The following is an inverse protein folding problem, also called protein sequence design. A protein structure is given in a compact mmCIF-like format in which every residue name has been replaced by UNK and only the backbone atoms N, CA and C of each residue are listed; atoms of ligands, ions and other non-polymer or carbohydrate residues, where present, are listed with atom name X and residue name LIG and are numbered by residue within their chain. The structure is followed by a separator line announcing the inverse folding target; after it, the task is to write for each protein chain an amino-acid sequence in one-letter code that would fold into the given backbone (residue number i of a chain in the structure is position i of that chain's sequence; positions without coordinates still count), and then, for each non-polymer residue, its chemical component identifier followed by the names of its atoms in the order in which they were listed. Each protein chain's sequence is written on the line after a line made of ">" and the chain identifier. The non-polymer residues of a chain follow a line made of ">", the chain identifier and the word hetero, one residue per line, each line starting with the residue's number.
data_IF_956781599005
#
_entry.id   IF_956781599005
#
_cell.length_a   1.000
_cell.length_b   1.000
_cell.length_c   1.000
_cell.angle_alpha   90.00
_cell.angle_beta   90.00
_cell.angle_gamma   90.00
#
_symmetry.space_group_name_H-M   'P 1'
#
loop_
_entity.id
_entity.type
_entity.pdbx_description
1 polymer ?
#
# COMPACT_ATOMS: atom_id res chain seq x y z
N UNK A 1 -4.47 -2.98 2.99
CA UNK A 1 -3.51 -3.37 1.58
C UNK A 1 -3.49 -4.78 1.50
N UNK A 2 -2.71 -4.95 2.44
CA UNK A 2 -1.93 -6.60 2.28
C UNK A 2 -2.80 -7.60 1.90
N UNK A 3 -3.70 -8.13 2.59
CA UNK A 3 -4.55 -9.15 2.61
C UNK A 3 -5.21 -8.52 1.57
N UNK A 4 -5.65 -7.49 1.24
CA UNK A 4 -6.75 -7.58 -0.57
C UNK A 4 -5.78 -7.47 -1.63
N UNK A 5 -4.44 -8.27 -2.11
CA UNK A 5 -3.94 -8.54 -2.26
C UNK A 5 -3.84 -10.00 -3.39
N UNK A 6 -4.69 -10.60 -2.14
CA UNK A 6 -5.84 -12.05 -2.36
C UNK A 6 -6.50 -11.79 -3.30
N UNK A 7 -7.47 -10.55 -3.34
CA UNK A 7 -8.72 -10.63 -4.48
C UNK A 7 -8.00 -10.30 -5.80
N UNK A 8 -6.50 -9.75 -6.04
CA UNK A 8 -6.13 -9.66 -7.63
C UNK A 8 -5.84 -10.78 -8.22
N UNK A 9 -5.77 -12.12 -7.29
CA UNK A 9 -5.78 -13.32 -7.91
C UNK A 9 -6.83 -14.25 -7.98
N UNK A 10 -7.97 -13.85 -7.18
CA UNK A 10 -8.77 -14.69 -6.86
C UNK A 10 -10.56 -13.60 -7.94
N UNK A 11 -10.33 -12.68 -7.70
CA UNK A 11 -10.96 -12.00 -8.83
C UNK A 11 -11.16 -11.53 -9.95
N UNK A 12 -9.67 -11.58 -10.13
CA UNK A 12 -8.75 -11.56 -11.57
C UNK A 12 -9.14 -13.01 -12.43
N UNK A 13 -8.37 -14.48 -11.62
CA UNK A 13 -8.71 -15.20 -12.67
C UNK A 13 -10.36 -15.53 -12.52
N UNK A 14 -11.33 -15.09 -11.42
CA UNK A 14 -12.13 -15.99 -12.06
C UNK A 14 -13.02 -14.16 -12.93
N UNK A 15 -12.66 -13.60 -13.16
CA UNK A 15 -13.09 -12.23 -14.20
C UNK A 15 -12.98 -12.80 -15.59
N UNK A 16 -11.17 -13.63 -15.64
CA UNK A 16 -11.19 -14.53 -16.90
C UNK A 16 -11.56 -15.32 -17.48
N UNK A 17 -11.93 -16.26 -16.40
CA UNK A 17 -12.90 -17.31 -16.41
C UNK A 17 -14.18 -17.03 -16.37
N UNK A 18 -14.82 -15.63 -16.38
CA UNK A 18 -15.77 -15.81 -16.41
C UNK A 18 -16.97 -15.98 -15.29
N UNK A 19 -16.37 -16.33 -14.51
CA UNK A 19 -17.08 -16.67 -13.59
C UNK A 19 -17.53 -15.62 -12.37
N UNK A 20 -18.34 -14.50 -13.13
CA UNK A 20 -18.67 -13.00 -12.58
C UNK A 20 -19.23 -13.67 -11.31
N UNK A 21 -20.04 -14.23 -10.46
CA UNK A 21 -20.92 -15.03 -9.41
C UNK A 21 -19.61 -14.84 -8.05
N UNK A 22 -17.98 -15.56 -8.69
CA UNK A 22 -17.27 -15.56 -7.64
C UNK A 22 -16.77 -14.00 -7.18
N UNK A 23 -16.50 -13.18 -7.80
CA UNK A 23 -16.04 -11.93 -8.16
C UNK A 23 -16.74 -11.12 -6.86
N UNK A 24 -18.30 -11.15 -6.79
CA UNK A 24 -18.61 -10.61 -5.67
C UNK A 24 -18.72 -11.64 -4.24
N UNK A 25 -18.49 -12.87 -4.46
CA UNK A 25 -18.23 -14.14 -3.46
C UNK A 25 -17.27 -13.45 -2.93
N UNK A 26 -15.73 -13.59 -3.35
CA UNK A 26 -14.39 -13.59 -2.62
C UNK A 26 -14.89 -11.94 -2.62
N UNK A 27 -15.33 -11.03 -3.15
CA UNK A 27 -15.38 -9.55 -2.84
C UNK A 27 -16.08 -9.19 -1.06
N UNK A 28 -17.16 -9.89 -0.69
CA UNK A 28 -18.11 -9.91 0.56
C UNK A 28 -17.46 -10.79 1.62
N UNK A 29 -17.13 -11.91 1.13
CA UNK A 29 -16.49 -12.99 1.54
C UNK A 29 -14.97 -12.09 2.46
N UNK A 30 -14.03 -11.40 2.08
CA UNK A 30 -13.05 -10.96 2.11
C UNK A 30 -13.20 -9.05 3.09
N UNK A 31 -14.32 -8.64 2.71
CA UNK A 31 -15.02 -7.31 3.55
C UNK A 31 -14.79 -8.42 5.25
N UNK A 32 -15.71 -9.12 5.30
CA UNK A 32 -16.14 -9.80 6.62
C UNK A 32 -14.94 -10.56 6.93
N UNK A 33 -14.04 -10.80 6.45
CA UNK A 33 -13.18 -11.66 7.06
C UNK A 33 -11.93 -10.24 7.51
N UNK A 34 -12.08 -8.96 6.48
CA UNK A 34 -10.94 -8.01 6.91
C UNK A 34 -11.76 -7.20 8.21
N UNK A 35 -12.79 -6.80 8.23
CA UNK A 35 -13.85 -6.22 9.59
C UNK A 35 -13.43 -6.75 10.53
N UNK A 36 -13.45 -8.31 10.48
CA UNK A 36 -12.82 -9.30 11.71
C UNK A 36 -11.70 -9.33 12.04
N UNK A 37 -10.72 -8.53 11.39
CA UNK A 37 -9.42 -8.38 11.34
C UNK A 37 -9.06 -6.50 11.94
N UNK A 38 -9.93 -6.04 11.82
CA UNK A 38 -9.91 -4.73 12.17
C UNK A 38 -10.17 -4.60 13.88
N UNK A 39 -10.72 -5.99 14.28
CA UNK A 39 -11.26 -5.73 16.04
C UNK A 39 -9.97 -5.65 16.82
N UNK A 40 -8.93 -7.19 16.41
CA UNK A 40 -7.92 -7.16 17.04
C UNK A 40 -6.80 -6.11 17.06
N UNK A 41 -6.51 -5.52 15.87
CA UNK A 41 -5.60 -4.43 15.52
C UNK A 41 -6.38 -3.22 16.28
N UNK A 42 -7.77 -2.83 16.59
CA UNK A 42 -8.30 -1.72 17.08
C UNK A 42 -7.70 -2.38 18.73
N UNK A 43 -7.89 -3.15 19.13
CA UNK A 43 -7.79 -3.32 20.56
C UNK A 43 -5.81 -3.05 20.92
N UNK A 44 -5.41 -3.27 19.70
CA UNK A 44 -3.91 -3.20 20.24
C UNK A 44 -3.60 -1.41 19.94
N UNK A 45 -4.18 -0.94 19.05
CA UNK A 45 -4.40 0.94 19.22
C UNK A 45 -5.00 1.59 20.31
N UNK A 46 -5.55 1.02 20.66
CA UNK A 46 -5.98 1.26 22.35
C UNK A 46 -5.71 1.08 23.38
N UNK A 47 -4.61 0.75 23.30
CA UNK A 47 -3.58 0.28 24.36
C UNK A 47 -1.87 0.51 23.99
N UNK A 48 -2.02 1.88 22.85
CA UNK A 48 -1.08 2.00 22.24
C UNK A 48 0.26 2.92 23.13
N UNK A 49 -0.52 3.73 23.70
CA UNK A 49 0.22 4.34 25.05
C UNK A 49 1.05 3.70 25.81
N UNK A 50 0.71 2.28 26.28
CA UNK A 50 1.03 1.08 27.48
C UNK A 50 2.31 0.33 26.70
N UNK A 51 2.14 0.14 25.21
CA UNK A 51 2.82 -0.64 24.25
C UNK A 51 4.02 0.29 24.11
N UNK A 52 4.08 1.27 23.63
CA UNK A 52 5.05 2.74 23.23
C UNK A 52 6.05 2.81 24.87
N UNK A 53 5.41 3.00 25.66
CA UNK A 53 5.99 3.41 27.19
C UNK A 53 6.99 1.89 27.32
N UNK A 54 6.41 0.54 26.86
CA UNK A 54 7.41 -0.30 27.22
C UNK A 54 8.33 -0.80 25.86
N UNK A 55 7.83 0.04 25.56
CA UNK A 55 9.57 0.60 24.86
C UNK A 55 10.00 1.15 24.84
N UNK A 56 9.99 2.00 25.77
CA UNK A 56 10.72 3.22 26.82
C UNK A 56 10.51 4.24 26.19
N UNK A 57 9.45 4.67 25.26
CA UNK A 57 9.12 5.88 24.42
C UNK A 57 8.52 6.72 25.48
N UNK A 58 8.35 8.21 25.50
CA UNK A 58 8.40 9.24 26.21
C UNK A 58 6.34 8.95 26.25
N UNK A 59 5.95 9.18 27.67
CA UNK A 59 5.09 9.14 28.12
C UNK A 59 3.90 10.14 27.04
N UNK A 60 4.49 11.08 26.94
CA UNK A 60 3.67 12.25 26.81
C UNK A 60 3.16 11.94 24.73
N UNK A 61 4.51 11.51 24.33
CA UNK A 61 4.46 11.44 22.92
C UNK A 61 3.50 10.22 22.82
N UNK A 62 4.08 9.09 23.66
CA UNK A 62 3.28 7.94 23.80
C UNK A 62 1.26 7.98 24.01
N UNK A 63 0.75 8.88 24.99
CA UNK A 63 -0.47 9.44 25.09
C UNK A 63 -0.72 9.90 24.29
N UNK A 64 -0.04 10.70 23.29
CA UNK A 64 -0.49 11.31 21.88
C UNK A 64 -0.63 10.66 20.56
N UNK A 65 0.59 9.61 20.32
CA UNK A 65 -0.05 8.37 19.34
C UNK A 65 -1.23 7.51 20.00
N UNK A 66 -1.24 7.02 21.24
CA UNK A 66 -2.57 6.73 21.68
C UNK A 66 -3.79 7.12 21.01
N UNK A 67 -4.06 8.87 21.53
CA UNK A 67 -5.16 9.00 21.44
C UNK A 67 -5.18 9.39 19.48
N UNK A 68 -3.99 9.82 18.70
CA UNK A 68 -4.57 9.57 17.45
C UNK A 68 -4.57 8.09 17.08
N UNK A 69 -4.35 6.91 17.50
CA UNK A 69 -4.58 5.80 17.31
C UNK A 69 -6.23 5.41 17.66
N UNK A 70 -6.58 5.85 18.38
CA UNK A 70 -7.74 5.66 18.76
C UNK A 70 -9.12 6.36 17.88
N UNK A 71 -8.51 7.54 16.95
CA UNK A 71 -9.77 8.54 16.47
C UNK A 71 -9.11 8.04 15.10
N UNK A 72 -8.04 6.96 14.89
CA UNK A 72 -7.97 6.62 13.50
C UNK A 72 -8.88 4.84 13.22
N UNK A 73 -9.26 4.57 14.07
CA UNK A 73 -10.14 2.93 14.03
C UNK A 73 -11.00 3.24 13.47
N UNK A 74 -11.98 3.99 13.26
CA UNK A 74 -12.84 4.09 12.20
C UNK A 74 -12.98 4.22 10.80
N UNK A 75 -11.72 4.69 10.62
CA UNK A 75 -10.40 4.65 9.48
C UNK A 75 -10.19 3.48 9.00
N UNK A 76 -9.94 2.51 9.88
CA UNK A 76 -9.51 1.41 9.81
C UNK A 76 -10.35 0.39 8.80
N UNK A 77 -11.99 0.42 10.01
CA UNK A 77 -12.66 -0.20 9.05
C UNK A 77 -13.36 0.35 7.83
N UNK A 78 -13.47 1.51 7.58
CA UNK A 78 -13.68 2.25 6.22
C UNK A 78 -12.33 1.21 4.93
N UNK A 79 -11.32 1.41 5.89
CA UNK A 79 -10.11 0.59 5.04
C UNK A 79 -10.47 -0.85 4.39
N UNK A 80 -10.80 -1.60 5.08
CA UNK A 80 -11.53 -3.05 5.29
C UNK A 80 -12.58 -2.99 4.34
N UNK A 81 -13.05 -2.25 4.06
CA UNK A 81 -14.83 -2.17 3.04
C UNK A 81 -13.91 -1.89 1.54
N UNK A 82 -13.13 -0.71 2.00
CA UNK A 82 -12.49 0.15 0.71
C UNK A 82 -12.12 -0.78 -0.22
N UNK A 83 -10.83 -1.32 0.26
CA UNK A 83 -9.91 -2.19 -0.02
C UNK A 83 -10.68 -3.46 -1.02
N UNK A 84 -11.31 -4.13 -0.59
CA UNK A 84 -12.09 -5.14 -1.24
C UNK A 84 -12.79 -4.41 -2.54
N UNK A 85 -13.81 -3.07 -2.58
CA UNK A 85 -14.41 -2.43 -3.22
C UNK A 85 -13.25 -2.32 -4.45
N UNK A 86 -11.92 -1.67 -3.97
CA UNK A 86 -10.81 -1.53 -5.14
C UNK A 86 -10.60 -2.20 -6.14
N UNK A 87 -10.45 -4.01 -5.44
CA UNK A 87 -10.11 -4.91 -6.57
C UNK A 87 -11.39 -5.76 -7.17
N UNK A 88 -12.62 -5.66 -6.52
CA UNK A 88 -13.61 -5.47 -7.50
C UNK A 88 -13.64 -4.87 -8.86
N UNK A 89 -13.79 -3.64 -8.63
CA UNK A 89 -13.16 -2.64 -9.65
C UNK A 89 -12.37 -3.03 -10.99
N UNK A 90 -11.38 -3.02 -10.02
CA UNK A 90 -10.17 -3.03 -10.94
C UNK A 90 -9.69 -4.58 -11.59
N UNK A 91 -10.18 -5.92 -10.56
CA UNK A 91 -10.19 -7.16 -11.52
C UNK A 91 -10.90 -7.05 -12.83
N UNK A 92 -12.15 -6.16 -13.06
CA UNK A 92 -12.91 -6.42 -13.93
C UNK A 92 -12.40 -4.92 -14.76
N UNK A 93 -11.15 -3.87 -15.06
CA UNK A 93 -10.65 -2.99 -15.77
C UNK A 93 -11.51 -1.73 -15.50
N UNK A 94 -12.55 -1.88 -14.85
CA UNK A 94 -12.94 -0.56 -14.33
C UNK A 94 -12.71 0.68 -13.22
N UNK A 95 -11.85 0.90 -14.23
CA UNK A 95 -10.70 2.26 -13.59
C UNK A 95 -11.36 3.70 -12.96
N UNK A 96 -12.38 4.27 -14.06
CA UNK A 96 -13.47 5.25 -13.78
C UNK A 96 -13.89 5.72 -12.30
N UNK A 97 -14.33 4.30 -11.95
CA UNK A 97 -15.29 4.66 -10.63
C UNK A 97 -13.90 4.81 -9.23
N UNK A 98 -12.91 4.47 -9.41
CA UNK A 98 -12.29 4.39 -8.74
C UNK A 98 -11.42 5.69 -8.77
N UNK A 99 -10.98 6.16 -9.44
CA UNK A 99 -10.52 7.54 -10.31
C UNK A 99 -11.55 8.42 -9.47
N UNK A 100 -12.83 8.82 -9.95
CA UNK A 100 -13.86 9.40 -9.41
C UNK A 100 -14.19 9.67 -7.98
N UNK A 101 -14.32 8.33 -7.17
CA UNK A 101 -14.18 7.92 -5.80
C UNK A 101 -12.74 9.09 -5.59
N UNK A 102 -11.73 8.07 -5.68
CA UNK A 102 -10.20 9.23 -4.94
C UNK A 102 -10.41 10.47 -5.15
N UNK A 103 -10.85 10.92 -6.41
CA UNK A 103 -10.54 12.73 -6.59
C UNK A 103 -11.71 13.24 -5.75
N UNK A 104 -12.95 12.84 -5.66
CA UNK A 104 -13.91 13.57 -4.79
C UNK A 104 -13.70 13.39 -3.88
N UNK A 105 -12.87 12.20 -2.97
CA UNK A 105 -11.92 11.90 -1.54
C UNK A 105 -11.49 12.80 -1.34
N UNK A 106 -10.60 13.36 -2.07
CA UNK A 106 -8.82 14.26 -2.51
C UNK A 106 -9.80 16.03 -2.26
N UNK A 107 -10.70 15.92 -3.06
CA UNK A 107 -11.41 17.24 -3.38
C UNK A 107 -12.18 17.60 -1.86
N UNK A 108 -12.44 16.77 -0.92
CA UNK A 108 -13.22 16.61 0.03
C UNK A 108 -12.02 16.93 1.09
N UNK A 109 -10.86 15.66 1.41
CA UNK A 109 -9.86 15.83 2.51
C UNK A 109 -9.07 17.12 2.37
N UNK A 110 -9.08 17.46 1.69
CA UNK A 110 -7.65 19.44 1.58
C UNK A 110 -8.72 20.15 2.41
N UNK A 111 -10.25 20.87 2.05
CA UNK A 111 -10.70 21.86 2.52
C UNK A 111 -11.08 21.11 4.29
N UNK A 112 -11.74 20.11 4.26
CA UNK A 112 -12.07 19.72 5.74
C UNK A 112 -11.11 18.88 6.05
N UNK A 113 -9.91 18.84 6.09
CA UNK A 113 -8.83 18.95 7.14
C UNK A 113 -8.39 19.75 7.46
N UNK A 114 -8.27 20.79 6.80
CA UNK A 114 -8.03 22.68 6.97
C UNK A 114 -9.11 23.06 7.90
N UNK A 115 -10.49 22.48 7.66
CA UNK A 115 -11.45 23.02 8.47
C UNK A 115 -11.56 22.73 10.45
N UNK A 116 -10.97 20.85 10.28
CA UNK A 116 -11.11 20.21 11.59
C UNK A 116 -9.79 21.00 12.20
N UNK A 117 -8.47 20.77 11.45
CA UNK A 117 -7.34 21.45 12.22
C UNK A 117 -7.34 23.31 12.60
N UNK A 118 -7.63 23.73 11.39
CA UNK A 118 -6.99 24.93 11.81
C UNK A 118 -8.26 26.02 12.29
N UNK A 119 -9.32 26.06 12.08
CA UNK A 119 -11.03 26.26 12.26
C UNK A 119 -11.65 26.06 13.25
N UNK A 120 -11.62 24.62 13.32
CA UNK A 120 -12.29 24.14 14.58
C UNK A 120 -11.22 23.76 16.15
N UNK A 121 -9.60 23.53 15.65
CA UNK A 121 -8.76 23.62 16.55
C UNK A 121 -8.65 21.86 17.11
N UNK A 122 -9.06 21.03 16.11
CA UNK A 122 -8.97 19.65 16.94
C UNK A 122 -7.79 19.31 16.53
N UNK A 123 -6.31 19.61 16.65
CA UNK A 123 -5.69 19.38 16.00
C UNK A 123 -5.34 17.78 15.39
N UNK A 124 -4.17 17.02 16.13
CA UNK A 124 -3.93 15.51 15.30
C UNK A 124 -5.01 14.57 15.31
N UNK A 125 -6.35 14.70 16.41
CA UNK A 125 -7.48 14.43 16.32
C UNK A 125 -8.33 14.77 15.17
N UNK A 126 -8.38 16.53 14.35
CA UNK A 126 -8.78 16.60 13.36
C UNK A 126 -8.68 15.71 12.57
N UNK A 127 -6.96 16.34 11.87
CA UNK A 127 -6.21 15.07 10.88
C UNK A 127 -6.79 13.25 10.94
N UNK A 128 -6.43 13.05 11.99
CA UNK A 128 -7.32 11.13 12.27
C UNK A 128 -8.96 11.20 11.57
N UNK A 129 -9.49 12.06 11.75
CA UNK A 129 -10.97 12.49 11.62
C UNK A 129 -10.95 13.03 10.24
N UNK A 130 -10.11 13.63 9.86
CA UNK A 130 -10.03 13.94 8.37
C UNK A 130 -9.65 12.60 7.31
N UNK A 131 -8.73 12.20 7.61
CA UNK A 131 -8.74 10.95 6.68
C UNK A 131 -10.15 9.91 6.96
N UNK A 132 -10.20 9.67 8.28
CA UNK A 132 -11.30 8.71 8.26
C UNK A 132 -12.87 8.90 7.40
N UNK A 133 -12.91 10.30 7.68
CA UNK A 133 -13.95 10.79 6.85
C UNK A 133 -13.98 10.71 5.32
N UNK A 134 -12.65 11.04 5.07
CA UNK A 134 -11.98 10.68 3.19
C UNK A 134 -12.49 9.32 2.82
N UNK A 135 -11.79 8.73 3.93
CA UNK A 135 -12.06 6.71 3.58
C UNK A 135 -13.53 6.64 3.53
N UNK A 136 -14.05 6.67 4.15
CA UNK A 136 -15.69 6.44 4.27
C UNK A 136 -16.33 7.16 3.21
N UNK A 137 -15.88 8.14 2.88
CA UNK A 137 -16.51 8.75 1.35
C UNK A 137 -16.25 8.27 0.49
N UNK A 138 -15.41 7.52 0.20
CA UNK A 138 -14.36 6.46 -0.98
C UNK A 138 -15.39 5.16 -0.50
N UNK A 139 -15.61 4.81 0.53
CA UNK A 139 -16.31 3.10 0.09
C UNK A 139 -18.08 3.97 0.08
N UNK A 140 -18.49 5.09 0.20
CA UNK A 140 -20.00 5.22 0.24
C UNK A 140 -19.94 5.83 -1.49
N UNK A 141 -19.13 6.10 -2.60
CA UNK A 141 -19.00 6.50 -3.76
C UNK A 141 -18.99 4.97 -4.49
N UNK A 142 -17.85 4.10 -4.12
CA UNK A 142 -17.71 2.94 -4.61
C UNK A 142 -18.83 2.46 -4.61
N UNK A 143 -19.32 2.14 -3.11
CA UNK A 143 -20.67 1.34 -3.22
C UNK A 143 -22.22 1.38 -3.85
N UNK A 144 -22.15 2.92 -4.54
CA UNK A 144 -23.12 3.45 -5.06
C UNK A 144 -23.00 2.69 -6.46
N UNK A 145 -21.95 3.25 -7.09
CA UNK A 145 -21.45 2.25 -8.14
C UNK A 145 -21.37 0.86 -8.19
N UNK A 146 -20.72 0.07 -7.31
CA UNK A 146 -20.97 -1.40 -7.05
C UNK A 146 -22.75 -1.95 -7.00
N UNK A 147 -23.51 -1.39 -6.40
CA UNK A 147 -24.76 -1.65 -6.15
C UNK A 147 -25.33 -1.58 -7.55
N UNK A 148 -25.07 -0.40 -8.18
CA UNK A 148 -25.62 -0.45 -9.92
C UNK A 148 -25.39 -1.23 -10.76
N UNK A 149 -23.91 -1.86 -10.33
CA UNK A 149 -23.80 -2.91 -10.83
C UNK A 149 -24.30 -4.15 -11.67
N UNK A 150 -24.33 -4.90 -12.76
CA UNK A 150 -25.48 -6.11 -13.19
C UNK A 150 -24.67 -7.54 -12.39
N UNK A 151 -23.22 -7.24 -12.16
CA UNK A 151 -22.51 -8.34 -11.05
C UNK A 151 -23.42 -8.40 -9.64
N UNK A 152 -23.35 -6.87 -8.90
CA UNK A 152 -24.29 -6.89 -7.77
C UNK A 152 -25.70 -7.71 -7.78
N UNK A 153 -26.63 -7.98 -9.02
CA UNK A 153 -27.86 -8.42 -9.04
C UNK A 153 -27.48 -9.99 -8.68
N UNK A 154 -26.30 -10.24 -9.50
CA UNK A 154 -25.77 -11.98 -9.47
C UNK A 154 -25.71 -12.40 -7.68
N UNK A 155 -24.95 -11.46 -6.89
CA UNK A 155 -24.44 -11.72 -5.76
C UNK A 155 -25.48 -11.39 -4.80
N UNK A 156 -26.36 -11.07 -5.16
CA UNK A 156 -27.31 -10.33 -3.67
C UNK A 156 -28.31 -12.01 -3.22
N UNK A 157 -28.02 -13.33 -3.80
CA UNK A 157 -28.31 -14.43 -3.05
C UNK A 157 -27.30 -15.07 -3.02
N UNK A 158 -26.34 -15.07 -2.16
CA UNK A 158 -25.04 -15.65 -2.03
C UNK A 158 -25.50 -17.13 -0.87
N UNK A 159 -25.30 -18.06 -1.04
CA UNK A 159 -25.50 -18.71 -0.12
C UNK A 159 -24.27 -18.57 1.04
N UNK A 160 -24.35 -19.26 2.42
CA UNK A 160 -23.65 -19.48 3.17
C UNK A 160 -22.75 -20.38 2.97
N UNK A 161 -22.49 -21.00 2.50
CA UNK A 161 -20.98 -22.11 2.05
C UNK A 161 -20.64 -21.63 1.02
N UNK A 162 -21.04 -20.83 -0.17
CA UNK A 162 -20.32 -20.22 -1.27
C UNK A 162 -19.29 -18.80 -0.59
N UNK A 163 -19.81 -18.39 0.69
CA UNK A 163 -18.94 -17.67 1.74
C UNK A 163 -18.05 -18.07 2.53
N UNK A 164 -18.44 -19.00 3.00
CA UNK A 164 -17.25 -19.81 3.91
C UNK A 164 -16.73 -20.40 2.98
N UNK A 165 -16.33 -20.78 1.70
CA UNK A 165 -15.41 -21.32 0.92
C UNK A 165 -14.63 -20.73 0.58
N UNK A 166 -15.67 -19.34 -0.03
CA UNK A 166 -14.21 -18.08 -0.43
C UNK A 166 -13.79 -17.57 0.45
N UNK A 167 -13.97 -17.33 1.68
CA UNK A 167 -13.08 -17.18 3.29
C UNK A 167 -12.31 -17.90 3.20
N UNK A 168 -12.06 -19.00 3.25
CA UNK A 168 -10.93 -20.37 3.23
C UNK A 168 -10.10 -19.96 2.01
N UNK A 169 -10.45 -19.66 0.79
CA UNK A 169 -9.55 -19.21 -0.58
C UNK A 169 -8.71 -18.20 -0.14
N UNK A 170 -9.45 -16.89 0.23
CA UNK A 170 -9.27 -15.80 0.28
C UNK A 170 -7.87 -16.13 1.55
N UNK A 171 -7.74 -16.17 2.66
CA UNK A 171 -7.15 -16.53 3.87
C UNK A 171 -5.73 -17.32 3.53
N UNK A 172 -6.01 -18.42 2.54
CA UNK A 172 -4.51 -18.88 1.89
C UNK A 172 -4.01 -18.08 1.38
N UNK A 173 -4.48 -17.23 0.34
CA UNK A 173 -3.93 -16.12 0.00
C UNK A 173 -3.57 -15.16 0.40
N UNK A 174 -4.64 -14.81 1.18
CA UNK A 174 -4.21 -13.05 1.98
C UNK A 174 -3.36 -12.74 3.07
N UNK A 175 -2.93 -14.18 3.83
CA UNK A 175 -2.03 -14.25 4.77
C UNK A 175 -0.28 -14.37 4.28
N UNK A 176 0.08 -14.90 3.14
CA UNK A 176 1.37 -14.60 2.01
C UNK A 176 1.24 -13.04 1.67
N UNK A 177 0.20 -13.03 0.95
CA UNK A 177 0.06 -11.21 0.30
C UNK A 177 -0.07 -10.31 1.40
N UNK A 178 -0.37 -9.94 2.75
CA UNK A 178 -0.09 -9.56 3.78
C UNK A 178 1.39 -9.75 4.32
N UNK A 179 1.86 -10.29 4.35
CA UNK A 179 3.18 -10.85 5.02
C UNK A 179 4.12 -10.06 4.17
N UNK A 180 4.01 -10.52 2.80
CA UNK A 180 4.95 -9.85 1.52
C UNK A 180 4.88 -7.85 1.52
N UNK A 181 3.77 -7.45 2.11
CA UNK A 181 3.61 -5.83 1.91
C UNK A 181 3.72 -5.89 3.19
N UNK A 182 3.36 -5.95 4.52
CA UNK A 182 4.10 -5.61 5.98
C UNK A 182 6.00 -5.95 5.89
N UNK A 183 6.53 -6.89 5.63
CA UNK A 183 7.94 -6.90 5.27
C UNK A 183 8.56 -6.01 4.58
N UNK A 184 8.00 -5.70 3.34
CA UNK A 184 8.47 -4.73 2.64
C UNK A 184 8.21 -3.11 3.89
N UNK A 185 6.97 -2.77 4.07
CA UNK A 185 6.98 -1.16 4.85
C UNK A 185 7.84 -1.27 6.04
N UNK A 186 7.98 -2.84 7.32
CA UNK A 186 8.42 -3.06 8.09
C UNK A 186 10.07 -2.92 7.81
N UNK A 187 10.85 -2.86 6.74
CA UNK A 187 11.50 -2.80 6.53
C UNK A 187 12.67 -1.28 6.33
N UNK A 188 11.14 -0.68 6.28
CA UNK A 188 11.79 1.15 5.39
C UNK A 188 11.41 1.55 7.24
N UNK A 189 10.51 1.11 7.89
CA UNK A 189 10.58 1.70 9.43
C UNK A 189 11.98 1.00 9.88
N UNK A 190 12.18 0.29 10.24
CA UNK A 190 13.58 -0.46 10.74
C UNK A 190 15.08 0.23 9.50
N UNK A 191 14.73 1.02 8.57
CA UNK A 191 16.09 1.26 8.10
C UNK A 191 15.88 2.92 8.75
N UNK A 192 14.58 3.50 8.85
CA UNK A 192 14.56 5.08 9.67
C UNK A 192 15.05 5.11 11.19
N UNK A 193 14.72 3.60 11.67
CA UNK A 193 15.14 3.32 13.15
C UNK A 193 16.57 3.37 13.31
N UNK A 194 16.82 2.78 12.57
CA UNK A 194 18.63 2.35 12.08
C UNK A 194 19.34 3.80 11.95
N UNK A 195 19.05 4.65 11.27
CA UNK A 195 19.52 5.60 10.92
C UNK A 195 19.76 7.20 12.35
N UNK A 196 18.96 6.31 13.27
CA UNK A 196 18.41 7.45 14.32
C UNK A 196 19.54 6.70 15.42
N UNK A 197 20.22 5.74 15.62
CA UNK A 197 21.24 5.18 16.72
C UNK A 197 22.39 5.41 15.69
N UNK A 198 22.60 6.35 14.57
CA UNK A 198 23.81 6.81 13.96
C UNK A 198 24.38 8.17 14.98
N UNK A 199 25.83 8.49 14.77
CA UNK A 199 26.34 9.49 15.50
C UNK A 199 26.22 10.79 15.62
N UNK A 200 25.67 11.22 14.07
CA UNK A 200 25.10 12.12 13.73
C UNK A 200 23.27 11.86 13.77
N UNK A 201 22.31 11.27 14.56
CA UNK A 201 21.33 11.07 14.16
C UNK A 201 20.05 11.73 13.68
N UNK A 202 20.39 13.07 13.99
CA UNK A 202 19.28 14.33 13.59
C UNK A 202 19.86 14.42 11.86
N UNK A 203 21.07 14.42 11.51
CA UNK A 203 21.78 14.44 10.16
C UNK A 203 21.83 13.02 9.33
N UNK A 204 21.11 12.25 9.62
CA UNK A 204 21.27 11.13 8.90
C UNK A 204 20.05 10.57 9.05
N UNK A 205 18.56 10.98 9.85
CA UNK A 205 17.39 10.46 10.06
C UNK A 205 16.96 11.50 9.09
N UNK A 206 16.89 13.13 8.89
CA UNK A 206 17.03 13.36 8.02
C UNK A 206 17.18 13.22 6.40
N UNK A 207 18.38 12.86 6.34
CA UNK A 207 18.87 12.71 5.14
C UNK A 207 18.33 11.30 4.30
N UNK A 208 18.05 10.12 5.27
CA UNK A 208 16.95 9.07 5.08
C UNK A 208 15.52 8.80 4.61
N UNK A 209 15.05 10.17 6.01
CA UNK A 209 13.83 10.87 5.31
C UNK A 209 13.02 11.26 4.07
N UNK A 210 14.66 12.37 3.40
CA UNK A 210 14.34 12.81 2.25
C UNK A 210 13.99 11.42 0.92
N UNK A 211 14.81 10.82 1.17
CA UNK A 211 15.34 9.54 0.72
C UNK A 211 14.25 8.67 0.05
N UNK A 212 13.66 8.31 1.78
CA UNK A 212 12.37 7.45 1.56
C UNK A 212 11.40 8.20 0.45
N UNK A 213 11.28 9.42 1.06
CA UNK A 213 10.12 10.32 0.76
C UNK A 213 10.07 10.57 -0.50
N UNK A 214 11.39 10.92 -1.59
CA UNK A 214 11.50 10.50 -2.86
C UNK A 214 11.12 9.11 -3.38
N UNK A 215 12.07 8.23 -2.79
CA UNK A 215 11.74 6.41 -3.15
C UNK A 215 9.97 6.56 -3.20
N UNK A 216 9.37 6.98 -2.15
CA UNK A 216 7.89 6.60 -1.82
C UNK A 216 7.19 7.45 -2.91
N UNK A 217 7.43 8.68 -3.34
CA UNK A 217 7.28 9.47 -4.40
C UNK A 217 7.13 8.46 -5.71
N UNK A 218 8.23 8.37 -6.09
CA UNK A 218 8.03 7.34 -7.46
C UNK A 218 7.07 5.99 -7.16
N UNK A 219 7.27 5.33 -6.22
CA UNK A 219 6.69 3.66 -5.86
C UNK A 219 5.14 4.36 -6.38
N UNK A 220 4.41 5.03 -5.91
CA UNK A 220 3.16 5.33 -6.10
C UNK A 220 2.84 4.84 -7.63
N UNK A 221 3.91 5.58 -8.85
CA UNK A 221 3.47 5.12 -10.08
C UNK A 221 3.87 3.54 -10.66
N UNK A 222 4.83 3.22 -10.08
CA UNK A 222 5.19 1.53 -9.91
C UNK A 222 4.42 0.93 -9.86
N UNK A 223 3.77 0.88 -8.30
CA UNK A 223 2.60 0.33 -7.63
C UNK A 223 1.60 0.05 -9.02
N UNK A 224 1.04 1.43 -9.32
CA UNK A 224 0.02 1.59 -10.28
C UNK A 224 0.30 0.44 -11.39
N UNK A 225 1.56 0.60 -12.62
CA UNK A 225 1.78 -0.47 -13.07
C UNK A 225 1.71 -1.90 -12.75
N UNK A 226 2.69 -2.28 -11.82
CA UNK A 226 2.00 -3.51 -10.81
C UNK A 226 1.12 -3.98 -10.52
N UNK A 227 -0.04 -2.78 -10.57
CA UNK A 227 -1.55 -3.73 -9.91
C UNK A 227 -2.37 -3.25 -11.24
N UNK A 228 -2.02 -2.68 -12.62
CA UNK A 228 -2.47 -2.69 -14.23
C UNK A 228 -1.65 -4.29 -14.57
N UNK A 229 -0.29 -4.61 -14.24
CA UNK A 229 0.11 -5.94 -14.42
C UNK A 229 -0.80 -7.40 -13.88
N UNK A 230 -0.80 -7.08 -12.23
CA UNK A 230 -1.51 -8.28 -11.73
C UNK A 230 -3.00 -8.05 -12.43
N UNK A 231 -4.11 -7.01 -12.81
CA UNK A 231 -5.29 -7.63 -13.40
C UNK A 231 -5.13 -8.25 -14.52
N UNK A 232 -4.54 -7.73 -15.67
CA UNK A 232 -4.16 -8.42 -16.91
C UNK A 232 -3.45 -9.47 -16.92
N UNK A 233 -2.62 -10.13 -15.86
CA UNK A 233 -1.98 -11.26 -15.84
C UNK A 233 -3.04 -12.20 -15.13
N UNK A 234 -3.34 -11.63 -14.44
CA UNK A 234 -5.23 -12.98 -13.62
C UNK A 234 -5.81 -12.96 -14.70
N UNK A 235 -6.09 -11.96 -15.07
CA UNK A 235 -7.59 -11.93 -16.16
C UNK A 235 -7.19 -12.95 -17.65
N UNK A 236 -5.81 -12.80 -18.07
CA UNK A 236 -5.44 -13.33 -18.95
C UNK A 236 -5.21 -15.03 -18.72
N UNK A 237 -4.67 -14.99 -17.42
CA UNK A 237 -4.37 -16.80 -16.93
C UNK A 237 -5.97 -17.16 -16.99
N UNK A 238 -7.04 -16.54 -16.47
CA UNK A 238 -8.14 -16.87 -15.69
C UNK A 238 -8.71 -17.59 -16.83
N UNK A 239 -8.77 -17.46 -18.29
CA UNK A 239 -9.19 -17.19 -19.43
C UNK A 239 -8.27 -18.54 -20.05
N UNK A 240 -7.54 -18.95 -19.91
CA UNK A 240 -6.55 -19.91 -19.77
C UNK A 240 -5.71 -19.41 -21.05
N UNK A 241 -5.11 -18.19 -21.03
CA UNK A 241 -4.53 -17.62 -22.16
C UNK A 241 -2.94 -16.91 -22.11
N UNK A 242 -1.73 -18.32 -21.65
CA UNK A 242 -0.90 -17.72 -20.83
C UNK A 242 0.14 -16.68 -21.77
N UNK A 243 0.10 -16.78 -23.27
CA UNK A 243 1.14 -16.02 -24.36
C UNK A 243 0.27 -14.20 -24.07
N UNK A 244 -0.80 -14.54 -24.12
CA UNK A 244 -1.19 -12.86 -23.71
C UNK A 244 -0.62 -12.58 -22.39
N UNK A 245 -1.17 -13.75 -20.96
CA UNK A 245 -0.25 -13.19 -19.54
C UNK A 245 0.90 -12.75 -19.63
N UNK A 246 1.50 -13.42 -20.47
CA UNK A 246 3.50 -13.27 -20.67
C UNK A 246 3.27 -11.89 -21.06
N UNK A 247 2.90 -11.84 -22.34
CA UNK A 247 2.39 -10.50 -22.96
C UNK A 247 2.36 -9.69 -21.91
N UNK A 248 1.17 -9.36 -21.20
CA UNK A 248 0.53 -8.17 -20.19
C UNK A 248 2.00 -7.87 -19.27
N UNK A 249 2.71 -8.90 -18.80
CA UNK A 249 4.18 -9.02 -17.52
C UNK A 249 5.27 -8.38 -18.22
N UNK A 250 5.57 -9.08 -19.64
CA UNK A 250 6.63 -8.00 -20.40
C UNK A 250 6.51 -6.59 -20.41
N UNK A 251 5.11 -6.21 -21.34
CA UNK A 251 4.65 -5.01 -21.19
C UNK A 251 5.04 -3.78 -20.24
N UNK A 252 4.50 -4.86 -18.64
CA UNK A 252 4.69 -3.56 -17.56
C UNK A 252 6.21 -3.69 -17.33
N UNK A 253 7.10 -4.55 -17.41
CA UNK A 253 8.53 -4.70 -17.49
C UNK A 253 8.55 -3.82 -17.85
N UNK A 254 8.52 -3.29 -19.26
CA UNK A 254 9.34 -2.27 -19.84
C UNK A 254 8.36 -0.87 -19.50
N UNK A 255 7.20 -0.96 -19.47
CA UNK A 255 7.13 0.49 -19.25
C UNK A 255 7.47 0.94 -17.15
N UNK A 256 7.97 -0.09 -16.28
CA UNK A 256 8.54 -0.10 -15.09
C UNK A 256 9.93 0.52 -15.16
N UNK A 257 10.63 -0.04 -16.15
CA UNK A 257 11.93 0.40 -15.97
C UNK A 257 11.94 1.82 -17.24
N UNK A 258 11.09 1.90 -18.08
CA UNK A 258 10.80 3.55 -19.08
C UNK A 258 11.06 4.44 -17.39
N UNK A 259 10.31 3.74 -16.98
CA UNK A 259 9.56 5.01 -15.74
C UNK A 259 11.23 5.09 -14.95
N UNK A 260 11.29 4.39 -14.42
CA UNK A 260 12.38 4.27 -13.58
C UNK A 260 13.36 4.84 -14.15
N UNK A 261 13.91 4.47 -15.12
CA UNK A 261 15.07 5.05 -16.18
C UNK A 261 14.69 6.63 -16.06
N UNK A 262 13.42 7.16 -16.62
CA UNK A 262 13.03 8.51 -16.55
C UNK A 262 13.22 9.58 -15.36
N UNK A 263 12.59 8.60 -14.28
CA UNK A 263 12.70 9.42 -13.06
C UNK A 263 14.24 9.40 -12.28
N UNK A 264 14.93 8.06 -12.97
CA UNK A 264 16.52 8.24 -12.05
C UNK A 264 17.15 9.36 -12.63
N UNK A 265 16.99 9.71 -14.16
CA UNK A 265 17.85 10.37 -15.17
C UNK A 265 17.27 12.10 -14.50
N UNK A 266 15.97 12.04 -14.45
CA UNK A 266 15.66 13.52 -14.11
C UNK A 266 16.19 13.54 -12.90
N UNK A 267 15.74 13.13 -11.35
CA UNK A 267 16.31 13.30 -10.15
C UNK A 267 17.81 12.99 -10.01
N UNK A 268 18.70 12.21 -11.18
CA UNK A 268 20.32 12.31 -10.89
C UNK A 268 20.79 14.11 -11.84
N UNK A 269 20.20 14.55 -12.81
CA UNK A 269 20.29 15.80 -13.38
C UNK A 269 19.89 16.88 -12.21
N UNK A 270 18.98 17.07 -11.82
CA UNK A 270 18.58 18.27 -10.62
C UNK A 270 18.58 17.92 -9.27
N UNK A 271 19.16 17.02 -8.87
CA UNK A 271 19.57 16.45 -7.85
C UNK A 271 20.08 17.59 -6.40
N UNK A 272 20.84 18.65 -6.77
CA UNK A 272 21.26 19.63 -5.95
C UNK A 272 19.63 20.02 -5.66
N UNK A 273 18.86 20.59 -6.62
CA UNK A 273 17.80 21.43 -6.48
C UNK A 273 16.45 20.57 -5.54
N UNK A 274 16.57 19.98 -6.04
CA UNK A 274 15.89 18.52 -5.64
C UNK A 274 16.26 18.54 -4.11
N UNK A 275 17.22 18.79 -3.56
CA UNK A 275 17.90 18.88 -2.07
C UNK A 275 17.30 19.67 -1.35
N UNK A 276 17.45 20.92 -1.83
CA UNK A 276 16.70 22.22 -1.57
C UNK A 276 15.34 22.33 -1.32
N UNK A 277 14.35 21.08 -1.99
CA UNK A 277 13.12 21.66 -2.24
C UNK A 277 12.66 21.02 -0.57
N UNK A 278 13.60 20.09 0.06
CA UNK A 278 12.97 19.03 1.60
C UNK A 278 14.23 20.03 2.25
N UNK A 279 15.18 20.51 2.55
CA UNK A 279 15.51 21.53 3.48
C UNK A 279 16.80 22.47 3.28
N UNK A 280 16.26 23.42 3.90
CA UNK A 280 17.58 25.08 3.41
C UNK A 280 19.05 24.67 4.48
N UNK A 281 19.41 23.36 5.46
CA UNK A 281 20.27 23.51 6.01
C UNK A 281 21.64 22.51 4.82
N UNK A 282 21.76 23.39 4.45
CA UNK A 282 23.56 23.37 3.70
C UNK A 282 23.86 21.79 4.04
N UNK A 283 24.08 21.02 4.82
CA UNK A 283 24.55 19.81 5.41
C UNK A 283 23.63 18.60 5.21
N UNK A 284 22.82 18.73 5.27
CA UNK A 284 21.05 18.20 4.97
C UNK A 284 21.62 17.72 3.37
N UNK A 285 21.33 19.07 2.61
CA UNK A 285 20.99 19.50 1.06
C UNK A 285 22.26 18.67 0.18
N UNK A 286 23.74 19.02 1.03
CA UNK A 286 24.94 18.14 0.14
C UNK A 286 24.96 17.32 0.37
N UNK A 287 24.50 16.37 1.54
CA UNK A 287 24.64 14.80 1.87
C UNK A 287 23.47 14.57 0.73
N UNK A 288 22.23 14.57 0.95
CA UNK A 288 21.50 14.14 0.22
C UNK A 288 21.78 14.23 -1.44
N UNK A 289 22.52 15.35 -1.66
CA UNK A 289 22.98 15.48 -3.54
C UNK A 289 24.33 14.27 -3.56
N UNK A 290 24.88 14.00 -2.49
CA UNK A 290 25.92 13.03 -2.55
C UNK A 290 25.23 11.58 -2.50
N UNK A 291 24.05 11.27 -2.12
CA UNK A 291 23.80 9.94 -1.95
C UNK A 291 22.86 9.80 -2.45
N UNK A 292 22.19 10.72 -3.96
CA UNK A 292 21.64 10.30 -4.60
C UNK A 292 21.42 9.84 -5.89
N UNK A 293 23.34 9.32 -6.00
CA UNK A 293 23.19 8.28 -7.19
C UNK A 293 22.56 6.98 -6.62
N UNK A 294 23.32 6.51 -5.52
CA UNK A 294 22.61 5.24 -4.89
C UNK A 294 21.30 5.26 -4.59
N UNK A 295 20.37 6.63 -4.48
CA UNK A 295 19.06 6.96 -4.79
C UNK A 295 18.59 6.11 -5.66
N UNK A 296 19.29 6.84 -6.85
CA UNK A 296 18.63 6.20 -8.70
C UNK A 296 18.47 4.76 -8.42
N UNK A 297 20.06 3.91 -8.39
CA UNK A 297 20.06 2.79 -8.61
C UNK A 297 18.71 1.82 -7.31
N UNK A 298 18.86 2.27 -6.05
CA UNK A 298 17.54 1.81 -5.35
C UNK A 298 16.47 2.15 -6.36
N UNK A 299 15.88 3.50 -6.25
CA UNK A 299 14.64 3.46 -7.43
C UNK A 299 14.51 2.32 -8.45
N UNK A 300 15.31 2.00 -8.89
CA UNK A 300 15.02 1.33 -10.00
C UNK A 300 15.41 -0.33 -9.91
N UNK A 301 16.12 -0.43 -9.11
CA UNK A 301 15.57 -1.93 -8.24
C UNK A 301 14.36 -2.00 -7.61
N UNK A 302 13.93 -1.24 -6.96
CA UNK A 302 12.70 -1.07 -6.27
C UNK A 302 11.12 -1.16 -7.64
N UNK A 303 11.59 -0.42 -8.44
CA UNK A 303 10.75 -0.56 -10.00
C UNK A 303 10.53 -1.91 -9.97
N UNK A 304 11.36 -2.40 -10.23
CA UNK A 304 11.69 -3.31 -10.79
C UNK A 304 10.95 -4.77 -10.11
N UNK A 305 11.14 -4.66 -8.49
CA UNK A 305 10.54 -5.43 -7.58
C UNK A 305 9.27 -5.49 -7.63
N UNK A 306 8.81 -4.19 -7.38
CA UNK A 306 7.50 -3.79 -7.51
C UNK A 306 7.00 -4.58 -8.79
N UNK A 307 7.34 -4.39 -9.96
CA UNK A 307 6.16 -4.64 -10.92
C UNK A 307 6.28 -6.26 -10.73
N UNK A 308 7.40 -6.66 -10.52
CA UNK A 308 7.16 -8.25 -10.84
C UNK A 308 6.34 -8.71 -9.28
N UNK A 309 6.38 -8.05 -7.95
CA UNK A 309 5.55 -8.42 -7.24
C UNK A 309 3.53 -8.17 -7.41
N UNK A 310 3.45 -7.33 -8.48
CA UNK A 310 2.35 -7.22 -8.90
C UNK A 310 1.65 -8.63 -9.43
N UNK A 311 2.55 -8.69 -10.86
CA UNK A 311 2.82 -10.41 -11.54
C UNK A 311 2.16 -10.86 -10.56
N UNK A 312 3.19 -11.45 -9.74
CA UNK A 312 3.44 -12.45 -8.87
C UNK A 312 1.85 -12.45 -7.94
N UNK A 313 1.26 -11.40 -7.62
CA UNK A 313 0.20 -11.42 -7.12
C UNK A 313 -0.69 -11.49 -8.27
N UNK A 314 -0.76 -11.46 -9.84
CA UNK A 314 -1.70 -11.90 -10.64
C UNK A 314 -1.40 -13.18 -10.87
N UNK A 315 -0.88 -13.77 -10.68
CA UNK A 315 -0.09 -14.96 -10.96
C UNK A 315 -0.42 -16.64 -9.76
N UNK A 316 -0.71 -15.46 -8.62
CA UNK A 316 -1.02 -16.43 -7.47
C UNK A 316 0.15 -16.94 -7.06
N UNK A 317 1.06 -16.36 -6.87
CA UNK A 317 2.73 -16.67 -6.51
C UNK A 317 3.04 -15.48 -5.44
N UNK A 318 2.05 -15.22 -4.35
CA UNK A 318 2.63 -14.35 -3.48
C UNK A 318 3.31 -15.38 -2.31
N UNK A 319 3.07 -16.48 -2.15
CA UNK A 319 4.33 -17.02 -1.04
C UNK A 319 5.08 -17.50 -1.41
N UNK A 320 6.19 -17.12 -2.70
CA UNK A 320 7.36 -17.16 -3.44
C UNK A 320 7.81 -16.03 -3.22
N UNK A 321 6.83 -14.79 -3.90
CA UNK A 321 7.35 -13.22 -3.37
C UNK A 321 7.33 -13.10 -2.03
N UNK A 322 6.63 -13.79 -1.43
CA UNK A 322 6.92 -13.44 0.32
C UNK A 322 8.41 -14.15 0.77
N UNK A 323 8.40 -15.40 0.58
CA UNK A 323 9.78 -15.91 0.83
C UNK A 323 10.70 -14.74 0.58
N UNK A 324 11.05 -14.69 -1.05
CA UNK A 324 11.80 -13.90 -1.66
C UNK A 324 12.01 -12.09 -0.65
N UNK A 325 11.19 -11.61 -0.42
CA UNK A 325 10.91 -10.80 0.72
C UNK A 325 11.94 -10.88 2.10
N UNK A 326 11.79 -12.03 2.47
CA UNK A 326 12.11 -12.18 3.89
C UNK A 326 13.92 -12.41 3.41
N UNK A 327 14.07 -13.12 2.28
CA UNK A 327 15.53 -13.60 2.19
C UNK A 327 16.26 -11.94 2.34
N UNK A 328 15.86 -11.72 1.03
CA UNK A 328 16.32 -9.72 0.53
C UNK A 328 16.29 -9.04 1.26
N UNK A 329 15.26 -8.53 2.67
CA UNK A 329 15.32 -7.51 3.04
C UNK A 329 16.08 -7.58 4.60
N UNK A 330 15.40 -9.15 5.11
CA UNK A 330 16.06 -9.45 6.46
C UNK A 330 16.80 -10.18 7.07
N UNK A 331 17.22 -11.22 5.88
CA UNK A 331 18.56 -12.03 5.74
C UNK A 331 20.19 -11.46 5.20
N UNK A 332 19.78 -10.43 3.98
CA UNK A 332 20.84 -10.17 3.72
C UNK A 332 21.13 -8.44 3.52
N UNK A 333 19.82 -7.58 3.42
CA UNK A 333 20.01 -5.76 3.15
C UNK A 333 19.81 -5.22 4.21
N UNK A 334 19.40 -5.62 5.28
CA UNK A 334 19.26 -4.85 6.58
C UNK A 334 20.61 -5.25 7.63
N UNK A 335 20.84 -6.85 7.27
CA UNK A 335 22.22 -7.50 7.90
C UNK A 335 23.45 -6.42 7.47
N UNK A 336 23.65 -6.28 6.14
CA UNK A 336 24.51 -5.91 5.52
C UNK A 336 24.64 -4.35 5.31
N UNK A 337 23.44 -3.92 5.22
CA UNK A 337 23.44 -2.47 5.41
C UNK A 337 24.01 -1.79 7.08
N UNK A 338 23.48 -2.86 8.15
CA UNK A 338 23.86 -2.32 9.16
C UNK A 338 25.46 -2.58 9.61
N UNK A 339 25.61 -3.66 9.14
CA UNK A 339 27.62 -3.84 9.07
C UNK A 339 28.66 -2.60 8.08
N UNK A 340 27.49 -2.08 7.50
CA UNK A 340 28.14 -1.11 6.38
C UNK A 340 28.11 0.44 7.24
N UNK A 341 27.78 0.17 7.91
CA UNK A 341 26.72 1.77 8.77
C UNK A 341 27.00 2.08 10.37
N UNK A 342 27.11 1.06 10.96
CA UNK A 342 28.26 0.50 12.04
C UNK A 342 29.31 0.13 12.08
#
# INVERSE_FOLDING_TARGET
>A
VGFSGALETLCGQAFGAEQFRKIGSYTYSSMICLVLICFPISLLWVNMDKLLELFHQDPFISELACRYSIWLIPALFGCALLQPMTRYFQSQGLVLPLFFSSFGALCFHIPFCWLLIYKLRYGIVGAALSIGVSLWLNVAVLWVFMRDSALYRETRNLELQEIFSSMKQFISLAIPSAMMICLEWWSFELLLLLSGLLPNSKLETSVMSICLTTSGLHYVLVDAIGAAASTHVSNELGAGNPKAARAAANAALYLGAFDASFVCITLYNYRKTWAYIFSNEVEVAHYVTKITPILCLSIFICSSTAVLSGIARGAGWQRIAGYASIGSYYLVGIPVGSILCF
#
